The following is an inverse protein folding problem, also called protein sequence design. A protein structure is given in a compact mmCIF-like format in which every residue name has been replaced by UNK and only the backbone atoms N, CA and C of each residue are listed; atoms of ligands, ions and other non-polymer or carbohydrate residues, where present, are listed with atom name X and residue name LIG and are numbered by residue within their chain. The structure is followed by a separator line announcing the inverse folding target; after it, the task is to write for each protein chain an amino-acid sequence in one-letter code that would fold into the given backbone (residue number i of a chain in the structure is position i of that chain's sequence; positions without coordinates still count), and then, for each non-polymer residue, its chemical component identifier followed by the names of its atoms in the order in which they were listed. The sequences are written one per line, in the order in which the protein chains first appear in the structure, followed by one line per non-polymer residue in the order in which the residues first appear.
data_IF_644455685667
#
_entry.id   IF_644455685667
#
_cell.length_a   1.000
_cell.length_b   1.000
_cell.length_c   1.000
_cell.angle_alpha   90.00
_cell.angle_beta   90.00
_cell.angle_gamma   90.00
#
_symmetry.space_group_name_H-M   'P 1'
#
loop_
_entity.id
_entity.type
_entity.pdbx_description
1 polymer ?
#
# COMPACT_ATOMS: atom_id res chain seq x y z
N UNK A 1 22.03 6.41 -24.48
CA UNK A 1 20.40 6.95 -24.79
C UNK A 1 19.54 7.09 -23.88
N UNK A 2 19.08 8.21 -24.14
CA UNK A 2 18.03 8.33 -22.98
C UNK A 2 16.24 7.81 -23.90
N UNK A 3 15.83 6.85 -22.94
CA UNK A 3 14.70 6.21 -23.39
C UNK A 3 13.24 7.17 -22.89
N UNK A 4 13.00 7.18 -24.30
CA UNK A 4 11.44 8.44 -24.17
C UNK A 4 10.24 7.76 -23.55
N UNK A 5 10.08 6.59 -23.44
CA UNK A 5 8.74 6.63 -22.76
C UNK A 5 8.50 4.64 -22.56
N UNK A 6 9.14 4.17 -21.49
CA UNK A 6 9.16 3.30 -20.90
C UNK A 6 7.85 2.96 -20.04
N UNK A 7 7.32 1.91 -20.34
CA UNK A 7 5.75 1.04 -19.91
C UNK A 7 6.37 0.52 -18.20
N UNK A 8 7.33 -0.62 -17.92
CA UNK A 8 7.53 -0.89 -17.20
C UNK A 8 9.23 -1.00 -17.25
N UNK A 9 9.31 -0.46 -16.20
CA UNK A 9 10.98 -0.95 -15.42
C UNK A 9 11.06 -1.69 -14.28
N UNK A 10 11.55 -3.29 -14.48
CA UNK A 10 11.67 -3.77 -13.38
C UNK A 10 13.71 -4.17 -12.73
N UNK A 11 13.48 -3.42 -11.87
CA UNK A 11 14.98 -3.70 -11.28
C UNK A 11 14.76 -4.95 -10.45
N UNK A 12 15.82 -6.06 -10.14
CA UNK A 12 16.22 -6.85 -9.34
C UNK A 12 17.55 -6.29 -8.90
N UNK A 13 17.41 -6.51 -7.54
CA UNK A 13 18.53 -6.10 -6.76
C UNK A 13 19.06 -7.35 -6.44
N UNK A 14 18.55 -8.76 -6.22
CA UNK A 14 19.34 -9.88 -5.54
C UNK A 14 20.00 -9.85 -4.29
N UNK A 15 19.57 -8.94 -3.35
CA UNK A 15 20.46 -8.58 -2.00
C UNK A 15 21.38 -7.50 -2.00
N UNK A 16 21.51 -7.30 -3.21
CA UNK A 16 22.99 -6.60 -3.23
C UNK A 16 22.76 -4.97 -3.29
N UNK A 17 23.99 -4.61 -2.15
CA UNK A 17 23.48 -3.49 -1.54
C UNK A 17 24.08 -2.12 -2.73
N UNK A 18 22.92 -1.26 -3.02
CA UNK A 18 22.76 -0.28 -4.50
C UNK A 18 23.41 0.79 -3.71
N UNK A 19 24.50 1.90 -4.31
CA UNK A 19 24.15 2.83 -3.60
C UNK A 19 23.32 3.55 -4.39
N UNK A 20 22.79 4.88 -3.45
CA UNK A 20 21.67 5.41 -4.30
C UNK A 20 22.18 6.01 -5.90
N UNK A 21 23.29 7.12 -5.37
CA UNK A 21 23.71 7.36 -6.85
C UNK A 21 23.74 6.66 -7.75
N UNK A 22 23.90 5.27 -8.16
CA UNK A 22 23.94 4.56 -8.98
C UNK A 22 22.52 3.82 -9.39
N UNK A 23 21.81 3.92 -8.68
CA UNK A 23 20.04 4.02 -9.06
C UNK A 23 19.65 5.09 -9.62
N UNK A 24 20.30 6.11 -9.36
CA UNK A 24 19.55 7.28 -9.46
C UNK A 24 20.11 7.11 -11.10
N UNK A 25 21.67 7.46 -11.45
CA UNK A 25 22.43 6.98 -12.87
C UNK A 25 21.61 6.75 -13.94
N UNK A 26 20.92 4.82 -13.31
CA UNK A 26 20.24 4.36 -14.17
C UNK A 26 18.49 5.14 -14.24
N UNK A 27 18.51 5.15 -13.37
CA UNK A 27 17.13 6.50 -13.44
C UNK A 27 16.77 7.51 -14.29
N UNK A 28 18.26 8.03 -14.59
CA UNK A 28 18.25 9.53 -15.44
C UNK A 28 18.01 8.86 -16.68
N UNK A 29 18.39 7.86 -17.15
CA UNK A 29 18.20 7.02 -18.49
C UNK A 29 17.22 7.56 -19.03
N UNK A 30 16.31 7.68 -18.11
CA UNK A 30 14.35 7.48 -18.70
C UNK A 30 13.89 8.53 -18.33
N UNK A 31 13.41 9.41 -19.65
CA UNK A 31 12.56 10.34 -19.48
C UNK A 31 11.02 9.95 -18.69
N UNK A 32 10.44 8.99 -18.56
CA UNK A 32 9.01 8.59 -18.55
C UNK A 32 9.04 7.26 -18.16
N UNK A 33 8.57 6.77 -17.04
CA UNK A 33 8.49 5.25 -16.57
C UNK A 33 6.92 5.26 -15.88
N UNK A 34 5.74 4.26 -16.34
CA UNK A 34 4.88 4.45 -16.04
C UNK A 34 4.99 3.55 -14.91
N UNK A 35 5.37 1.91 -14.92
CA UNK A 35 5.41 1.14 -13.98
C UNK A 35 7.01 0.98 -13.61
N UNK A 36 7.15 1.00 -12.56
CA UNK A 36 8.75 0.69 -11.82
C UNK A 36 8.40 -0.43 -10.74
N UNK A 37 9.17 -1.67 -10.94
CA UNK A 37 9.22 -2.08 -9.70
C UNK A 37 10.80 -2.59 -9.10
N UNK A 38 11.04 -2.04 -7.92
CA UNK A 38 12.05 -2.67 -7.22
C UNK A 38 11.69 -3.56 -6.53
N UNK A 39 12.74 -4.70 -6.78
CA UNK A 39 12.36 -6.04 -6.24
C UNK A 39 13.88 -6.14 -5.34
N UNK A 40 13.73 -6.96 -4.05
CA UNK A 40 15.28 -7.40 -3.55
C UNK A 40 16.38 -6.33 -3.03
N UNK A 41 15.96 -4.96 -3.41
CA UNK A 41 17.07 -3.59 -3.21
C UNK A 41 16.87 -2.93 -1.92
N UNK A 42 18.50 -3.47 -1.50
CA UNK A 42 19.16 -2.70 -0.31
C UNK A 42 19.50 -1.17 -1.12
N UNK A 43 18.93 -0.63 -0.87
CA UNK A 43 19.15 1.11 -0.90
C UNK A 43 20.16 1.60 0.44
N UNK A 44 21.55 1.49 0.48
CA UNK A 44 22.10 2.66 1.01
C UNK A 44 21.90 3.77 1.25
N UNK A 45 21.25 4.19 2.52
CA UNK A 45 20.67 5.86 2.67
C UNK A 45 21.71 6.93 3.00
N UNK A 46 22.91 6.33 3.76
CA UNK A 46 23.78 7.49 3.95
C UNK A 46 23.96 8.67 3.71
N UNK A 47 23.75 8.56 2.39
CA UNK A 47 23.71 9.53 1.41
C UNK A 47 22.86 10.76 1.91
N UNK A 48 23.52 12.11 2.31
CA UNK A 48 22.51 13.20 2.51
C UNK A 48 22.31 13.62 1.00
N UNK A 49 21.14 14.08 0.42
CA UNK A 49 20.28 14.33 -0.32
C UNK A 49 20.50 15.63 -0.59
N UNK A 50 21.35 15.77 -2.06
CA UNK A 50 21.59 17.02 -3.30
C UNK A 50 19.92 16.86 -3.74
N UNK A 51 19.12 16.20 -4.54
CA UNK A 51 17.86 16.40 -5.47
C UNK A 51 17.18 15.33 -5.67
N UNK A 52 15.93 14.73 -5.98
CA UNK A 52 15.16 13.94 -6.11
C UNK A 52 15.51 13.99 -7.66
N UNK A 53 15.19 11.98 -7.49
CA UNK A 53 14.89 11.54 -8.96
C UNK A 53 13.53 12.02 -9.52
N UNK A 54 13.36 12.68 -10.58
CA UNK A 54 12.41 13.43 -11.31
C UNK A 54 11.91 12.52 -12.57
N UNK A 55 11.18 11.47 -12.02
CA UNK A 55 10.85 10.29 -13.08
C UNK A 55 8.87 11.05 -13.68
N UNK A 56 9.07 11.55 -14.64
CA UNK A 56 7.63 11.68 -14.99
C UNK A 56 6.74 10.55 -15.45
N UNK A 57 5.79 10.75 -14.68
CA UNK A 57 4.67 9.83 -15.29
C UNK A 57 4.93 8.80 -14.29
N UNK A 58 5.16 8.15 -13.52
CA UNK A 58 5.44 7.09 -12.65
C UNK A 58 3.97 6.88 -11.85
N UNK A 59 3.35 6.44 -12.36
CA UNK A 59 1.87 5.89 -12.35
C UNK A 59 1.85 4.68 -11.08
N UNK A 60 2.36 3.38 -10.83
CA UNK A 60 2.71 2.91 -9.75
C UNK A 60 3.85 2.40 -10.01
N UNK A 61 4.10 1.82 -8.10
CA UNK A 61 5.63 1.88 -7.46
C UNK A 61 5.25 0.34 -6.82
N UNK A 62 6.26 -0.74 -7.44
CA UNK A 62 6.22 -2.28 -6.73
C UNK A 62 7.74 -1.80 -5.48
N UNK A 63 7.80 -2.25 -3.90
CA UNK A 63 8.72 -2.16 -3.68
C UNK A 63 9.09 -3.51 -2.79
N UNK A 64 9.94 -4.65 -3.01
CA UNK A 64 9.88 -5.43 -1.97
C UNK A 64 11.29 -5.00 -1.48
N UNK A 65 11.12 -5.20 -0.02
CA UNK A 65 11.73 -4.79 1.40
C UNK A 65 12.63 -6.58 1.35
N UNK A 66 13.53 -6.31 1.98
CA UNK A 66 14.39 -7.95 2.12
C UNK A 66 15.13 -7.48 3.72
N UNK A 67 15.01 -6.41 4.33
CA UNK A 67 15.29 -6.54 5.24
C UNK A 67 14.33 -5.83 6.60
N UNK A 68 14.02 -6.34 7.42
CA UNK A 68 12.89 -6.62 8.55
C UNK A 68 13.28 -4.51 8.72
N UNK A 69 14.67 -4.86 9.36
CA UNK A 69 14.80 -3.23 10.04
C UNK A 69 15.72 -2.23 9.18
N UNK A 70 15.47 -2.26 8.20
CA UNK A 70 16.04 -1.22 7.05
C UNK A 70 14.66 -0.36 6.42
N UNK A 71 14.06 0.83 6.82
CA UNK A 71 12.87 1.04 6.41
C UNK A 71 13.54 1.50 4.80
N UNK A 72 12.80 1.50 3.56
CA UNK A 72 13.06 1.95 2.16
C UNK A 72 12.49 3.39 2.23
N UNK A 73 13.51 4.18 2.43
CA UNK A 73 13.05 5.43 2.17
C UNK A 73 12.78 6.09 0.80
N UNK A 74 11.61 6.24 -0.01
CA UNK A 74 11.45 6.07 -1.27
C UNK A 74 11.33 7.94 -1.46
N UNK A 75 11.77 8.46 -0.41
CA UNK A 75 11.53 10.02 -0.72
C UNK A 75 12.48 10.51 -2.09
N UNK A 76 13.35 9.66 -2.10
CA UNK A 76 14.49 10.12 -3.44
C UNK A 76 13.83 10.21 -5.05
N UNK A 77 12.36 9.67 -5.10
CA UNK A 77 11.48 9.82 -6.00
C UNK A 77 10.07 10.85 -5.95
N UNK A 78 10.15 11.36 -6.96
CA UNK A 78 9.21 12.22 -7.27
C UNK A 78 7.97 11.67 -7.57
N UNK A 79 6.96 11.40 -6.55
CA UNK A 79 5.90 10.36 -6.76
C UNK A 79 4.34 10.85 -6.78
N UNK A 80 4.46 12.12 -7.27
CA UNK A 80 3.46 13.37 -7.79
C UNK A 80 2.52 13.11 -8.28
N UNK A 81 2.48 11.57 -9.61
CA UNK A 81 1.71 11.99 -10.57
C UNK A 81 1.16 9.91 -9.82
N UNK A 82 1.89 9.54 -9.06
CA UNK A 82 1.40 8.35 -8.47
C UNK A 82 0.35 7.64 -8.05
N UNK A 83 -0.58 6.82 -8.83
CA UNK A 83 -2.04 6.40 -7.99
C UNK A 83 -1.62 4.90 -8.03
N UNK A 84 -0.88 4.16 -7.48
CA UNK A 84 -0.62 3.13 -7.45
C UNK A 84 0.35 2.38 -6.61
N UNK A 85 0.54 1.93 -4.85
CA UNK A 85 1.58 2.12 -4.20
C UNK A 85 1.66 0.63 -4.09
N UNK A 86 2.73 -0.61 -4.20
CA UNK A 86 2.77 -1.79 -3.20
C UNK A 86 3.66 -1.75 -2.78
N UNK A 87 3.60 -2.36 -1.20
CA UNK A 87 4.81 -2.47 -0.83
C UNK A 87 4.79 -4.20 -0.44
N UNK A 88 5.76 -5.13 -0.55
CA UNK A 88 5.94 -6.04 -0.26
C UNK A 88 6.96 -6.49 1.11
N UNK A 89 6.78 -6.98 1.94
CA UNK A 89 7.16 -6.91 3.62
C UNK A 89 8.00 -5.57 4.25
N UNK A 90 7.23 -4.68 4.24
CA UNK A 90 6.86 -3.39 5.54
C UNK A 90 7.92 -3.73 6.70
N UNK A 91 8.88 -2.68 6.48
CA UNK A 91 9.56 -3.00 8.13
C UNK A 91 8.67 -2.80 8.85
N UNK A 92 9.41 -3.21 10.59
CA UNK A 92 8.25 -3.13 11.86
C UNK A 92 8.56 -1.62 12.22
N UNK A 93 9.48 -0.74 11.55
CA UNK A 93 9.48 0.37 12.29
C UNK A 93 9.01 0.88 11.01
N UNK A 94 7.74 1.95 11.34
CA UNK A 94 6.76 3.09 10.83
C UNK A 94 7.49 3.40 9.55
N UNK A 95 6.68 3.56 8.50
CA UNK A 95 7.41 4.40 7.36
C UNK A 95 6.98 5.67 7.68
N UNK A 96 8.42 6.55 7.76
CA UNK A 96 9.20 7.31 8.53
C UNK A 96 7.52 8.72 8.60
N UNK A 97 7.21 9.29 9.36
CA UNK A 97 6.01 10.14 9.63
C UNK A 97 6.44 11.07 8.69
N UNK A 98 7.82 11.85 8.08
CA UNK A 98 7.81 12.77 7.13
C UNK A 98 8.07 11.83 6.17
N UNK A 99 7.61 10.98 5.24
CA UNK A 99 7.91 10.58 4.41
C UNK A 99 6.69 11.51 3.71
N UNK A 100 7.04 12.19 2.18
CA UNK A 100 6.13 12.94 1.11
C UNK A 100 5.53 11.84 0.57
N UNK A 101 4.49 11.68 1.25
CA UNK A 101 3.49 10.13 0.91
C UNK A 101 2.85 11.24 -0.80
N UNK A 102 2.91 10.23 -1.93
CA UNK A 102 1.86 10.42 -2.76
C UNK A 102 0.40 11.11 -2.76
N UNK A 103 0.34 11.98 -2.87
CA UNK A 103 -0.74 12.73 -2.42
C UNK A 103 -1.99 12.39 -3.37
N UNK A 104 -1.54 11.43 -4.72
CA UNK A 104 -2.78 11.28 -5.64
C UNK A 104 -3.00 10.23 -5.50
N UNK A 105 -1.86 9.23 -4.32
CA UNK A 105 -2.50 8.07 -4.11
C UNK A 105 -3.80 7.19 -4.09
N UNK A 106 -4.40 6.47 -5.09
CA UNK A 106 -5.50 6.11 -4.87
C UNK A 106 -5.76 4.50 -4.38
N UNK A 107 -4.72 3.81 -4.36
CA UNK A 107 -4.63 2.45 -4.35
C UNK A 107 -3.53 1.87 -3.61
N UNK A 108 -2.95 1.53 -2.24
CA UNK A 108 -2.15 1.04 -1.59
C UNK A 108 -2.34 -0.90 -1.22
N UNK A 109 -1.54 -1.31 -1.61
CA UNK A 109 -1.21 -2.77 -1.65
C UNK A 109 -0.39 -2.96 -0.84
N UNK A 110 -0.40 -3.41 0.51
CA UNK A 110 0.00 -4.18 1.60
C UNK A 110 0.37 -5.34 1.45
N UNK A 111 1.67 -6.10 1.48
CA UNK A 111 1.60 -7.44 1.14
C UNK A 111 2.82 -8.33 2.08
N UNK A 112 2.58 -9.10 2.86
CA UNK A 112 3.51 -9.80 4.68
C UNK A 112 3.66 -8.64 5.16
N UNK A 113 2.52 -8.02 5.91
CA UNK A 113 2.78 -6.77 6.85
C UNK A 113 2.45 -7.93 8.39
N UNK A 114 4.05 -7.25 8.87
CA UNK A 114 4.08 -8.33 10.09
C UNK A 114 3.35 -7.61 11.37
N UNK A 115 3.05 -6.35 11.37
CA UNK A 115 2.64 -5.33 12.51
C UNK A 115 1.39 -4.91 11.57
N UNK A 116 0.12 -4.94 12.19
CA UNK A 116 -0.92 -4.39 11.72
C UNK A 116 -1.11 -3.28 12.39
N UNK A 117 -0.24 -1.97 12.86
CA UNK A 117 0.07 -0.68 13.31
C UNK A 117 0.07 0.10 11.97
N UNK A 118 -1.20 0.73 11.71
CA UNK A 118 -1.54 1.56 10.17
C UNK A 118 -1.66 2.98 10.65
N UNK A 119 -1.58 3.64 11.67
CA UNK A 119 -1.22 4.60 11.54
C UNK A 119 -0.74 5.69 10.42
N UNK A 120 -0.80 5.20 9.35
CA UNK A 120 0.24 6.05 8.26
C UNK A 120 -0.79 6.27 7.52
N UNK A 121 -2.12 5.65 7.26
CA UNK A 121 -3.29 5.61 6.43
C UNK A 121 -3.98 6.46 6.37
N UNK A 122 -4.28 7.47 7.01
CA UNK A 122 -4.84 8.55 7.13
C UNK A 122 -4.08 9.83 6.45
N UNK A 123 -2.92 9.64 6.34
CA UNK A 123 -2.04 10.60 5.67
C UNK A 123 -2.05 10.72 4.02
N UNK A 124 -2.72 9.35 3.67
CA UNK A 124 -3.42 9.02 2.09
C UNK A 124 -4.84 9.91 1.88
N UNK A 125 -4.96 10.99 1.50
CA UNK A 125 -6.56 12.11 1.32
C UNK A 125 -6.79 11.30 0.16
N UNK A 126 -6.31 10.83 -0.97
CA UNK A 126 -6.77 10.53 -2.19
C UNK A 126 -7.30 8.65 -1.96
N UNK A 127 -7.19 8.00 -0.70
CA UNK A 127 -6.81 6.67 -1.20
C UNK A 127 -8.85 6.31 -1.09
N UNK A 128 -8.52 5.30 -2.02
CA UNK A 128 -9.69 4.72 -2.63
C UNK A 128 -9.73 3.47 -2.29
N UNK A 129 -8.30 2.35 -2.27
CA UNK A 129 -8.72 1.29 -2.29
C UNK A 129 -7.24 0.76 -1.57
N UNK A 130 -7.63 0.05 -0.33
CA UNK A 130 -6.66 -0.80 0.55
C UNK A 130 -6.62 -2.37 0.41
N UNK A 131 -5.55 -3.04 -0.53
CA UNK A 131 -5.47 -4.49 -0.22
C UNK A 131 -4.43 -4.93 0.66
N UNK A 132 -4.65 -5.72 1.88
CA UNK A 132 -4.02 -6.29 3.27
C UNK A 132 -3.71 -7.55 2.77
N UNK A 133 -2.64 -8.66 2.45
CA UNK A 133 -2.02 -9.83 2.04
C UNK A 133 -1.71 -10.37 3.52
N UNK A 134 -2.49 -11.13 4.50
CA UNK A 134 -2.89 -11.65 6.01
C UNK A 134 -2.56 -13.40 5.59
N UNK A 135 -1.47 -13.39 6.77
CA UNK A 135 -0.87 -15.38 6.49
C UNK A 135 -2.23 -16.20 6.95
N UNK A 136 -3.21 -15.80 7.61
CA UNK A 136 -3.93 -16.83 7.66
C UNK A 136 -5.41 -16.40 8.49
N UNK A 137 -6.58 -16.40 8.09
CA UNK A 137 -8.19 -15.76 8.31
C UNK A 137 -8.26 -15.90 9.62
N UNK A 138 -8.52 -17.09 10.01
CA UNK A 138 -8.64 -17.70 11.65
C UNK A 138 -7.86 -17.02 12.93
N UNK A 139 -7.06 -16.93 12.32
CA UNK A 139 -5.36 -16.87 13.61
C UNK A 139 -6.05 -14.74 13.54
N UNK A 140 -6.55 -13.97 11.99
CA UNK A 140 -7.00 -12.96 12.06
C UNK A 140 -8.31 -12.79 13.47
N UNK A 141 -9.51 -13.46 13.11
CA UNK A 141 -11.03 -13.31 13.78
C UNK A 141 -10.16 -13.42 15.27
N UNK A 142 -9.08 -14.66 15.89
CA UNK A 142 -9.13 -15.03 16.94
C UNK A 142 -8.12 -14.29 17.48
N UNK A 143 -6.80 -13.75 17.25
CA UNK A 143 -5.89 -12.56 18.08
C UNK A 143 -5.78 -11.29 17.15
N UNK A 144 -6.52 -11.09 16.32
CA UNK A 144 -6.43 -9.65 15.53
C UNK A 144 -7.66 -8.78 15.59
N UNK A 145 -9.06 -9.17 16.31
CA UNK A 145 -10.30 -8.39 15.95
C UNK A 145 -10.51 -7.10 16.41
N UNK A 146 -9.32 -6.75 17.22
CA UNK A 146 -9.57 -5.58 18.12
C UNK A 146 -8.95 -4.51 16.85
N UNK A 147 -7.58 -5.29 16.32
CA UNK A 147 -7.14 -4.42 15.32
C UNK A 147 -7.49 -3.89 14.13
N UNK A 148 -8.14 -4.93 13.85
CA UNK A 148 -8.96 -4.95 12.16
C UNK A 148 -10.01 -3.94 12.29
N UNK A 149 -11.15 -4.17 13.83
CA UNK A 149 -11.88 -3.08 14.18
C UNK A 149 -11.27 -1.81 14.16
N UNK A 150 -10.15 -1.37 14.56
CA UNK A 150 -9.47 -0.22 14.71
C UNK A 150 -9.17 0.21 13.17
N UNK A 151 -8.99 -0.96 12.63
CA UNK A 151 -8.21 -0.35 11.20
C UNK A 151 -9.59 0.41 10.14
N UNK A 152 -10.61 -0.31 10.58
CA UNK A 152 -11.56 -0.20 9.67
C UNK A 152 -12.49 0.92 9.79
N UNK A 153 -12.16 1.28 11.64
CA UNK A 153 -13.03 2.47 11.99
C UNK A 153 -11.89 3.45 11.40
N UNK A 154 -10.15 3.85 11.55
CA UNK A 154 -9.63 4.56 11.42
C UNK A 154 -10.00 4.97 9.82
N UNK A 155 -10.09 4.05 9.34
CA UNK A 155 -9.97 3.86 7.54
C UNK A 155 -11.41 4.99 6.94
N UNK A 156 -12.58 3.97 7.72
CA UNK A 156 -13.78 4.37 7.35
C UNK A 156 -14.18 6.10 7.99
N UNK A 157 -13.90 5.86 9.36
CA UNK A 157 -14.28 7.48 9.62
C UNK A 157 -13.37 8.31 9.13
N UNK A 158 -12.32 8.23 8.58
CA UNK A 158 -11.63 9.67 8.23
C UNK A 158 -11.37 9.77 7.24
N UNK A 159 -11.64 8.69 6.20
CA UNK A 159 -11.71 8.57 4.63
C UNK A 159 -13.27 8.47 4.10
N UNK A 160 -13.86 9.47 3.76
CA UNK A 160 -15.01 9.93 3.31
C UNK A 160 -14.91 9.56 1.70
N UNK A 161 -13.83 9.20 1.22
CA UNK A 161 -13.73 8.13 -0.28
C UNK A 161 -13.43 7.36 -0.82
N UNK A 162 -12.73 6.24 0.64
CA UNK A 162 -11.77 5.17 0.60
C UNK A 162 -13.60 3.95 0.13
N UNK A 163 -13.39 3.41 -0.74
CA UNK A 163 -14.34 2.33 -1.42
C UNK A 163 -14.20 1.19 -1.02
N UNK A 164 -12.90 0.49 -0.76
CA UNK A 164 -12.87 -0.79 -0.15
C UNK A 164 -11.32 -0.78 0.31
N UNK A 165 -11.72 -1.82 1.47
CA UNK A 165 -10.68 -2.49 1.97
C UNK A 165 -10.49 -3.97 1.71
N UNK A 166 -9.29 -5.01 1.20
CA UNK A 166 -9.77 -5.94 0.87
C UNK A 166 -8.57 -6.82 2.18
N UNK A 167 -9.26 -7.88 2.58
CA UNK A 167 -8.08 -8.64 3.14
C UNK A 167 -8.19 -9.85 2.52
N UNK A 168 -6.84 -10.14 1.48
CA UNK A 168 -6.20 -10.78 1.54
C UNK A 168 -5.82 -12.42 1.71
N UNK A 169 -6.84 -13.14 2.21
CA UNK A 169 -6.62 -14.13 2.93
C UNK A 169 -6.36 -15.48 3.06
N UNK A 170 -5.49 -16.86 3.07
CA UNK A 170 -6.13 -18.00 3.05
C UNK A 170 -7.27 -18.51 3.74
N UNK A 171 -7.93 -19.29 2.60
CA UNK A 171 -9.12 -20.01 3.90
C UNK A 171 -10.39 -18.96 3.95
N UNK A 172 -10.64 -17.72 3.84
CA UNK A 172 -11.64 -17.09 3.53
C UNK A 172 -12.71 -17.83 2.68
N UNK A 173 -14.16 -17.76 2.93
CA UNK A 173 -15.35 -18.45 2.72
C UNK A 173 -16.18 -17.35 2.78
N UNK A 174 -17.45 -17.47 2.10
CA UNK A 174 -18.71 -17.11 2.57
C UNK A 174 -19.48 -17.30 4.18
N UNK A 175 -19.11 -18.91 4.58
CA UNK A 175 -19.09 -18.71 5.88
C UNK A 175 -18.79 -17.92 7.16
N UNK A 176 -17.62 -17.94 7.08
CA UNK A 176 -16.41 -17.21 7.47
C UNK A 176 -16.81 -15.90 7.11
N UNK A 177 -16.94 -15.06 6.19
CA UNK A 177 -17.46 -13.62 6.28
C UNK A 177 -18.90 -13.35 6.22
N UNK A 178 -19.73 -14.39 6.75
CA UNK A 178 -20.74 -13.97 8.06
C UNK A 178 -20.73 -14.10 9.46
N UNK A 179 -19.40 -14.65 10.04
CA UNK A 179 -19.23 -15.02 11.35
C UNK A 179 -18.37 -13.36 11.54
N UNK A 180 -17.29 -12.91 10.77
CA UNK A 180 -16.95 -11.68 10.78
C UNK A 180 -17.83 -10.36 10.22
N UNK A 181 -19.09 -10.81 9.71
CA UNK A 181 -20.13 -9.88 9.94
C UNK A 181 -20.96 -9.90 11.09
N UNK A 182 -21.52 -10.71 11.28
CA UNK A 182 -21.90 -10.60 12.66
C UNK A 182 -20.82 -10.36 13.84
N UNK A 183 -19.83 -10.60 14.17
CA UNK A 183 -18.73 -10.36 15.45
C UNK A 183 -18.66 -8.61 15.09
N UNK A 184 -18.57 -7.75 14.07
CA UNK A 184 -18.24 -6.49 14.05
C UNK A 184 -19.57 -5.78 13.87
N UNK A 185 -20.91 -6.37 13.31
CA UNK A 185 -21.70 -5.43 13.20
C UNK A 185 -21.90 -4.50 12.66
N UNK A 186 -20.74 -4.22 10.64
CA UNK A 186 -20.41 -2.90 10.34
C UNK A 186 -21.98 -2.65 9.65
N UNK A 187 -23.05 -2.90 9.60
CA UNK A 187 -24.28 -2.37 8.75
C UNK A 187 -24.57 -0.74 9.74
N UNK A 188 -24.15 -0.76 10.86
CA UNK A 188 -24.84 0.68 11.69
C UNK A 188 -23.66 1.96 11.71
N UNK A 189 -22.60 1.48 10.87
CA UNK A 189 -21.99 3.10 11.37
C UNK A 189 -21.85 3.36 9.97
N UNK A 190 -21.40 2.66 8.81
CA UNK A 190 -20.64 3.24 7.71
C UNK A 190 -21.34 2.93 6.32
N UNK A 191 -22.38 1.80 6.00
CA UNK A 191 -23.07 1.67 5.01
C UNK A 191 -21.73 0.67 4.79
N UNK A 192 -21.28 -0.17 5.12
CA UNK A 192 -19.91 -1.27 4.72
C UNK A 192 -20.93 -2.59 4.87
N UNK A 193 -20.65 -3.04 3.76
CA UNK A 193 -20.67 -4.31 2.80
C UNK A 193 -19.65 -5.33 3.22
N UNK A 194 -19.83 -6.67 3.92
CA UNK A 194 -18.67 -7.76 4.13
C UNK A 194 -18.99 -8.57 3.23
N UNK A 195 -18.14 -9.05 2.11
CA UNK A 195 -18.15 -9.67 0.52
C UNK A 195 -16.90 -10.61 0.78
N UNK A 196 -17.21 -11.76 0.26
CA UNK A 196 -16.40 -12.77 -0.30
C UNK A 196 -16.06 -12.99 -1.83
N UNK A 197 -15.06 -12.86 -2.91
CA UNK A 197 -14.67 -12.90 -4.41
C UNK A 197 -13.69 -13.72 -4.39
N UNK A 198 -14.16 -15.31 -3.94
CA UNK A 198 -13.05 -16.18 -3.96
C UNK A 198 -11.97 -16.42 -3.49
N UNK A 199 -11.43 -15.09 -3.44
CA UNK A 199 -10.26 -14.83 -2.55
C UNK A 199 -9.48 -14.19 -1.20
N UNK A 200 -10.51 -13.01 -1.00
CA UNK A 200 -10.87 -11.94 0.02
C UNK A 200 -11.50 -11.66 0.64
N UNK A 201 -11.61 -11.44 1.85
CA UNK A 201 -12.79 -11.03 2.29
C UNK A 201 -12.46 -9.56 2.17
N UNK A 202 -14.18 -8.81 1.38
CA UNK A 202 -14.35 -7.07 0.57
C UNK A 202 -14.75 -6.99 1.76
N UNK A 203 -14.45 -5.48 2.14
CA UNK A 203 -15.36 -4.84 3.11
C UNK A 203 -15.59 -3.43 2.37
N UNK A 204 -16.31 -3.60 1.56
CA UNK A 204 -16.60 -2.14 0.86
C UNK A 204 -17.89 -0.94 1.11
N UNK A 205 -17.58 0.08 1.13
CA UNK A 205 -19.24 1.19 0.89
C UNK A 205 -20.11 0.83 0.22
N UNK A 206 -21.46 1.03 0.35
CA UNK A 206 -22.44 0.99 -0.66
C UNK A 206 -22.73 2.08 -1.18
N UNK A 207 -22.63 1.78 -2.30
CA UNK A 207 -23.67 2.96 -3.43
C UNK A 207 -24.31 4.15 -2.86
N UNK A 208 -25.09 3.91 -1.74
CA UNK A 208 -26.31 4.74 -1.05
C UNK A 208 -25.23 5.32 -0.62
N UNK A 209 -24.25 5.45 0.00
CA UNK A 209 -23.19 6.55 0.76
C UNK A 209 -22.89 7.47 -0.40
N UNK A 210 -22.03 7.17 -1.43
CA UNK A 210 -21.65 8.15 -2.41
C UNK A 210 -22.92 8.70 -2.98
N UNK A 211 -24.01 8.60 -3.26
CA UNK A 211 -25.25 9.01 -3.71
C UNK A 211 -25.18 10.32 -2.80
N UNK A 212 -24.76 10.21 -1.08
CA UNK A 212 -24.97 11.34 -0.51
C UNK A 212 -24.57 12.76 -0.20
N UNK A 213 -23.46 12.27 -1.20
CA UNK A 213 -22.46 13.42 -1.61
C UNK A 213 -22.66 14.11 -3.49
N UNK A 214 -23.27 13.82 -3.69
CA UNK A 214 -23.94 14.35 -5.33
C UNK A 214 -25.05 15.04 -4.94
#
# INVERSE_FOLDING_TARGET
EIYSKVRHLYYDGENIPIKFECLKNILDNFKSITELKLDRLIIDSSSILSNKINIRHLNKLTIYNTEEKISLNINFLNLTSMYNLRYIRIPQICLPDNLQMPKQLETLILTECRDFHFDFIHKYENLRILKLYLNNFDRLLENNGELIRNLINSIYNENNIMETLQLMCHGVNQTKVKIFEKQFNLNNIYYLNANYDGKSLIIQRSNQYFDQFI
#
